data_IF_671483471805
#
_entry.id   IF_671483471805
#
_cell.length_a   1.000
_cell.length_b   1.000
_cell.length_c   1.000
_cell.angle_alpha   90.00
_cell.angle_beta   90.00
_cell.angle_gamma   90.00
#
_symmetry.space_group_name_H-M   'P 1'
#
loop_
_entity.id
_entity.type
_entity.pdbx_description
1 polymer ?
#
# COMPACT_ATOMS: atom_id res chain seq x y z
N UNK A 1 -43.05 5.56 1.98
CA UNK A 1 -41.97 5.21 0.85
C UNK A 1 -40.46 5.64 0.74
N UNK A 2 -40.02 4.38 0.63
CA UNK A 2 -38.34 4.89 0.73
C UNK A 2 -37.78 5.48 -0.67
N UNK A 3 -37.38 6.82 -0.17
CA UNK A 3 -36.81 7.50 -1.39
C UNK A 3 -35.68 7.11 -1.99
N UNK A 4 -35.65 6.47 -3.23
CA UNK A 4 -34.34 5.79 -3.84
C UNK A 4 -34.00 6.65 -4.01
N UNK A 5 -32.26 7.07 -3.76
CA UNK A 5 -31.59 8.32 -4.04
C UNK A 5 -31.28 8.20 -5.39
N UNK A 6 -31.59 9.09 -5.70
CA UNK A 6 -31.47 9.85 -7.26
C UNK A 6 -29.87 9.57 -8.03
N UNK A 7 -29.94 8.70 -8.70
CA UNK A 7 -28.18 8.45 -8.81
C UNK A 7 -28.43 10.03 -9.89
N UNK A 8 -27.64 10.84 -9.20
CA UNK A 8 -27.61 11.92 -10.59
C UNK A 8 -26.57 11.54 -11.23
N UNK A 9 -26.76 11.09 -12.21
CA UNK A 9 -25.43 11.08 -13.48
C UNK A 9 -25.57 12.26 -14.44
N UNK A 10 -25.08 13.45 -14.36
CA UNK A 10 -24.88 14.17 -14.89
C UNK A 10 -24.92 13.78 -16.19
N UNK A 11 -25.96 14.75 -17.24
CA UNK A 11 -26.11 14.63 -18.36
C UNK A 11 -24.97 15.44 -19.31
N UNK A 12 -24.44 16.37 -18.58
CA UNK A 12 -23.00 16.94 -19.34
C UNK A 12 -21.69 16.16 -18.59
N UNK A 13 -20.77 15.53 -19.40
CA UNK A 13 -19.71 14.21 -19.26
C UNK A 13 -18.68 15.11 -18.28
N UNK A 14 -18.73 16.31 -18.31
CA UNK A 14 -18.05 17.65 -17.89
C UNK A 14 -18.18 17.97 -16.27
N UNK A 15 -19.20 17.37 -15.84
CA UNK A 15 -19.35 17.07 -14.31
C UNK A 15 -18.85 16.04 -13.67
N UNK A 16 -17.93 14.95 -14.26
CA UNK A 16 -17.72 13.82 -14.02
C UNK A 16 -15.97 14.21 -14.33
N UNK A 17 -15.37 15.05 -14.48
CA UNK A 17 -13.97 15.67 -14.21
C UNK A 17 -13.84 15.64 -13.52
N UNK A 18 -14.68 16.76 -11.85
CA UNK A 18 -13.58 16.37 -10.53
C UNK A 18 -13.71 15.52 -9.54
N UNK A 19 -14.65 14.38 -10.10
CA UNK A 19 -14.09 12.87 -9.60
C UNK A 19 -13.31 12.05 -10.18
N UNK A 20 -13.24 12.42 -11.46
CA UNK A 20 -12.14 11.47 -12.24
C UNK A 20 -10.67 11.70 -11.62
N UNK A 21 -10.41 13.35 -11.78
CA UNK A 21 -9.30 13.85 -10.62
C UNK A 21 -9.17 13.46 -9.69
N UNK A 22 -10.17 13.15 -8.39
CA UNK A 22 -10.34 12.46 -7.51
C UNK A 22 -9.73 11.41 -7.33
N UNK A 23 -10.39 10.41 -7.97
CA UNK A 23 -9.85 9.19 -8.42
C UNK A 23 -8.62 8.51 -8.56
N UNK A 24 -8.03 9.37 -9.73
CA UNK A 24 -6.71 9.41 -10.12
C UNK A 24 -5.79 10.30 -9.21
N UNK A 25 -5.66 10.91 -8.49
CA UNK A 25 -5.17 10.80 -7.04
C UNK A 25 -5.07 10.31 -6.21
N UNK A 26 -6.17 9.81 -5.63
CA UNK A 26 -6.19 8.51 -4.70
C UNK A 26 -5.23 7.16 -5.15
N UNK A 27 -5.29 6.99 -6.29
CA UNK A 27 -5.04 6.07 -7.00
C UNK A 27 -3.44 6.49 -7.15
N UNK A 28 -2.76 7.18 -7.33
CA UNK A 28 -1.57 7.93 -7.23
C UNK A 28 -0.97 7.58 -5.80
N UNK A 29 -1.90 8.29 -5.25
CA UNK A 29 -0.95 8.17 -3.83
C UNK A 29 -1.30 6.70 -3.29
N UNK A 30 -2.24 6.04 -3.58
CA UNK A 30 -1.94 4.19 -3.14
C UNK A 30 -1.09 3.34 -3.76
N UNK A 31 -1.00 3.68 -5.07
CA UNK A 31 0.54 3.54 -5.65
C UNK A 31 1.66 3.47 -5.71
N UNK A 32 2.02 4.81 -5.15
CA UNK A 32 3.02 5.21 -4.23
C UNK A 32 3.30 4.67 -2.97
N UNK A 33 2.12 4.71 -1.73
CA UNK A 33 2.23 4.00 -0.71
C UNK A 33 2.76 2.02 -0.50
N UNK A 34 2.18 1.51 -1.97
CA UNK A 34 2.81 -0.01 -2.14
C UNK A 34 3.93 0.26 -2.41
N UNK A 35 4.14 0.98 -3.02
CA UNK A 35 5.88 0.92 -4.01
C UNK A 35 6.80 1.30 -2.81
N UNK A 36 6.67 2.77 -1.98
CA UNK A 36 7.46 3.00 -0.82
C UNK A 36 7.34 1.40 -0.30
N UNK A 37 6.43 0.85 0.68
CA UNK A 37 6.00 -0.28 1.56
C UNK A 37 6.89 -1.01 1.17
N UNK A 38 7.03 -1.84 -0.18
CA UNK A 38 7.74 -2.90 -0.80
C UNK A 38 9.12 -2.29 -0.91
N UNK A 39 9.36 -1.18 -0.87
CA UNK A 39 11.00 -0.57 -1.01
C UNK A 39 11.38 -0.95 0.49
N UNK A 40 10.74 -0.89 1.48
CA UNK A 40 11.28 -0.53 2.51
C UNK A 40 10.99 -2.27 3.15
N UNK A 41 9.81 -3.18 3.25
CA UNK A 41 10.21 -4.38 3.12
C UNK A 41 11.19 -5.17 2.57
N UNK A 42 11.86 -4.88 1.74
CA UNK A 42 12.92 -5.65 1.52
C UNK A 42 14.50 -5.33 2.19
N UNK A 43 14.34 -3.81 2.60
CA UNK A 43 15.15 -3.75 3.63
C UNK A 43 15.26 -4.66 4.93
N UNK A 44 13.93 -4.70 5.53
CA UNK A 44 13.83 -5.29 6.46
C UNK A 44 13.98 -6.69 6.37
N UNK A 45 13.40 -7.28 5.41
CA UNK A 45 14.16 -8.66 5.07
C UNK A 45 15.35 -9.07 5.29
N UNK A 46 16.16 -8.35 4.54
CA UNK A 46 17.24 -8.14 4.38
C UNK A 46 18.32 -8.29 5.52
N UNK A 47 17.66 -7.18 6.65
CA UNK A 47 18.27 -6.93 7.90
C UNK A 47 17.66 -8.63 8.92
N UNK A 48 16.55 -8.75 8.88
CA UNK A 48 15.93 -10.34 9.52
C UNK A 48 16.92 -11.30 9.44
N UNK A 49 17.25 -11.42 7.75
CA UNK A 49 18.10 -12.66 7.47
C UNK A 49 19.78 -12.31 8.10
N UNK A 50 20.32 -11.28 8.15
CA UNK A 50 21.53 -11.11 9.00
C UNK A 50 21.44 -11.29 10.55
N UNK A 51 20.13 -10.95 11.09
CA UNK A 51 20.02 -11.25 12.69
C UNK A 51 19.53 -12.96 13.06
N UNK A 52 18.75 -13.56 12.04
CA UNK A 52 18.72 -14.81 12.25
C UNK A 52 20.04 -15.65 11.96
N UNK A 53 21.05 -15.23 11.26
CA UNK A 53 22.36 -15.63 10.94
C UNK A 53 23.53 -15.35 12.16
N UNK A 54 23.42 -14.13 12.71
CA UNK A 54 23.98 -13.92 13.89
C UNK A 54 23.69 -14.60 15.25
N UNK A 55 22.17 -14.94 15.34
CA UNK A 55 21.57 -16.16 16.30
C UNK A 55 21.81 -16.89 16.21
N UNK A 56 21.95 -17.79 15.43
CA UNK A 56 22.16 -19.17 14.94
C UNK A 56 23.77 -19.75 15.38
N UNK A 57 24.83 -18.15 14.51
CA UNK A 57 26.18 -18.73 15.28
C UNK A 57 26.30 -18.74 16.71
N UNK A 58 25.40 -17.63 17.12
CA UNK A 58 25.52 -17.16 18.83
C UNK A 58 25.05 -19.11 19.73
N UNK A 59 24.07 -19.11 18.73
CA UNK A 59 23.70 -20.65 19.67
C UNK A 59 24.40 -21.67 19.35
N UNK A 60 25.21 -21.95 18.07
CA UNK A 60 26.19 -23.18 18.02
C UNK A 60 27.05 -23.06 18.75
N UNK A 61 27.58 -21.56 19.22
CA UNK A 61 28.84 -21.28 20.00
C UNK A 61 28.55 -21.47 21.23
N UNK A 62 27.22 -21.16 22.10
CA UNK A 62 26.79 -21.43 22.97
C UNK A 62 26.48 -23.31 23.53
N UNK A 63 26.18 -24.14 22.29
CA UNK A 63 26.27 -25.39 22.75
C UNK A 63 27.31 -26.31 22.67
N UNK A 64 28.77 -25.67 22.08
CA UNK A 64 29.78 -26.26 21.93
C UNK A 64 30.55 -26.56 23.33
#
# INVERSE_FOLDING_TARGET
>A
MLNIIPMYFPEDKTEYIPAFIQLVLVVIVAGLVVFFFKKISKKQEAKAKELEERLKEEQKNQHS
#
